data_IF_542998824853
#
_entry.id   IF_542998824853
#
_cell.length_a   1.000
_cell.length_b   1.000
_cell.length_c   1.000
_cell.angle_alpha   90.00
_cell.angle_beta   90.00
_cell.angle_gamma   90.00
#
_symmetry.space_group_name_H-M   'P 1'
#
loop_
_entity.id
_entity.type
_entity.pdbx_description
1 polymer ?
#
# COMPACT_ATOMS: atom_id res chain seq x y z
N UNK A 1 2.44 -2.56 6.55
CA UNK A 1 1.15 -3.67 6.90
C UNK A 1 0.32 -3.12 5.97
N UNK A 2 -0.93 -3.77 5.47
CA UNK A 2 -2.10 -3.62 4.73
C UNK A 2 -3.56 -3.86 5.03
N UNK A 3 -4.79 -3.19 4.65
CA UNK A 3 -6.06 -3.47 4.99
C UNK A 3 -6.62 -3.58 3.36
N UNK A 4 -7.43 -4.55 4.00
CA UNK A 4 -8.46 -4.34 2.57
C UNK A 4 -9.39 -3.03 2.00
N UNK A 5 -9.21 -3.11 0.59
CA UNK A 5 -10.21 -2.08 0.20
C UNK A 5 -11.63 -2.10 0.59
N UNK A 6 -12.46 -0.93 1.26
CA UNK A 6 -13.86 -0.96 1.78
C UNK A 6 -15.09 -0.61 0.12
N UNK A 7 -14.31 0.00 -0.77
CA UNK A 7 -14.85 0.61 -1.87
C UNK A 7 -14.30 0.66 -2.90
N UNK A 8 -14.44 0.60 -4.40
CA UNK A 8 -13.85 0.74 -5.42
C UNK A 8 -13.20 2.38 -5.89
N UNK A 9 -13.96 3.05 -5.11
CA UNK A 9 -13.66 4.80 -5.25
C UNK A 9 -11.69 4.69 -4.72
N UNK A 10 -11.89 4.08 -3.69
CA UNK A 10 -10.21 4.13 -2.44
C UNK A 10 -9.29 3.28 -3.78
N UNK A 11 -10.09 2.39 -3.93
CA UNK A 11 -9.25 1.25 -4.96
C UNK A 11 -8.43 2.31 -6.03
N UNK A 12 -9.60 2.51 -7.03
CA UNK A 12 -9.15 3.70 -7.88
C UNK A 12 -8.70 4.71 -7.86
N UNK A 13 -8.02 5.27 -6.65
CA UNK A 13 -7.65 6.40 -6.42
C UNK A 13 -5.79 5.94 -6.27
N UNK A 14 -5.50 6.57 -7.20
CA UNK A 14 -3.81 6.78 -7.43
C UNK A 14 -3.29 7.03 -6.38
N UNK A 15 -3.54 7.84 -5.30
CA UNK A 15 -2.94 8.68 -4.00
C UNK A 15 -3.03 6.87 -2.94
N UNK A 16 -4.14 6.39 -2.72
CA UNK A 16 -3.95 4.78 -2.08
C UNK A 16 -3.07 4.10 -2.51
N UNK A 17 -2.06 3.52 -2.40
CA UNK A 17 -1.16 2.53 -2.77
C UNK A 17 -1.76 1.25 -2.62
N UNK A 18 -1.84 0.42 -3.76
CA UNK A 18 -1.75 -1.11 -3.85
C UNK A 18 -1.25 -1.98 -3.38
N UNK A 19 -1.60 -3.27 -3.00
CA UNK A 19 -0.29 -4.01 -2.27
C UNK A 19 -0.34 -5.57 -2.65
N UNK A 20 -0.47 -6.54 -3.95
CA UNK A 20 -0.56 -7.80 -4.11
C UNK A 20 0.84 -8.37 -3.45
N UNK A 21 -0.16 -10.06 -2.68
CA UNK A 21 0.63 -10.21 -1.60
C UNK A 21 0.15 -11.72 -2.00
N UNK A 22 1.95 -12.84 -2.06
CA UNK A 22 1.65 -13.97 -2.00
C UNK A 22 0.74 -14.98 -1.11
N UNK A 23 0.94 -16.23 -1.05
CA UNK A 23 0.36 -17.25 0.08
C UNK A 23 1.11 -17.02 1.19
N UNK A 24 1.60 -16.54 1.50
CA UNK A 24 2.74 -16.41 2.59
C UNK A 24 2.57 -15.09 3.57
N UNK A 25 1.92 -13.94 2.51
CA UNK A 25 1.66 -12.62 2.69
C UNK A 25 3.10 -12.13 2.83
N UNK A 26 3.96 -12.19 1.86
CA UNK A 26 4.84 -11.17 1.53
C UNK A 26 4.42 -10.63 0.52
N UNK A 27 4.76 -9.24 -0.21
CA UNK A 27 4.68 -8.34 -0.92
C UNK A 27 5.06 -8.63 -2.13
N UNK A 28 4.47 -9.04 -3.16
CA UNK A 28 4.72 -9.41 -4.40
C UNK A 28 5.17 -8.02 -5.21
N UNK A 29 4.14 -6.85 -5.19
CA UNK A 29 4.39 -5.75 -5.93
C UNK A 29 3.96 -4.47 -4.93
N UNK A 30 3.80 -3.04 -5.62
CA UNK A 30 3.75 -1.76 -4.96
C UNK A 30 3.24 -1.13 -5.71
N UNK A 31 1.74 -0.78 -6.04
CA UNK A 31 1.47 0.35 -7.17
C UNK A 31 0.72 1.33 -6.73
N UNK A 32 0.47 2.55 -7.70
CA UNK A 32 -0.36 3.34 -8.02
C UNK A 32 -1.58 2.81 -8.68
N UNK A 33 -1.11 2.25 -9.86
CA UNK A 33 -2.18 1.62 -10.44
C UNK A 33 -2.83 0.41 -9.70
N UNK A 34 -4.26 0.04 -10.38
CA UNK A 34 -5.17 -0.75 -10.04
C UNK A 34 -4.65 -2.27 -10.42
N UNK A 35 -4.44 -3.10 -9.27
CA UNK A 35 -3.87 -4.43 -8.94
C UNK A 35 -4.04 -4.42 -7.64
N UNK A 36 -4.79 -6.27 -7.86
CA UNK A 36 -4.70 -7.31 -8.78
C UNK A 36 -5.45 -6.96 -9.57
N UNK A 37 -5.73 -6.93 -11.45
CA UNK A 37 -6.66 -6.52 -12.31
C UNK A 37 -7.50 -7.88 -11.97
N UNK A 38 -8.97 -7.79 -12.11
CA UNK A 38 -9.89 -8.72 -11.82
C UNK A 38 -10.64 -9.08 -13.52
N UNK A 39 -10.30 -10.13 -13.71
CA UNK A 39 -11.44 -10.24 -15.10
C UNK A 39 -12.37 -10.50 -14.62
N UNK A 40 -13.38 -11.42 -13.89
CA UNK A 40 -14.30 -11.80 -13.83
C UNK A 40 -15.60 -10.30 -13.45
N UNK A 41 -15.13 -9.43 -12.85
CA UNK A 41 -15.90 -8.13 -12.80
C UNK A 41 -15.34 -7.31 -14.25
N UNK A 42 -16.68 -7.23 -14.82
CA UNK A 42 -16.05 -6.79 -16.14
C UNK A 42 -16.73 -4.87 -15.55
N UNK A 43 -17.30 -4.02 -15.02
CA UNK A 43 -17.53 -2.79 -14.62
C UNK A 43 -16.02 -2.51 -14.47
N UNK A 44 -15.48 -3.05 -12.85
CA UNK A 44 -14.60 -2.45 -12.06
C UNK A 44 -13.08 -3.04 -12.55
N UNK A 45 -13.07 -4.12 -12.97
CA UNK A 45 -11.69 -5.19 -12.72
C UNK A 45 -11.28 -5.34 -11.26
N UNK A 46 -12.14 -5.44 -10.29
CA UNK A 46 -11.73 -5.10 -8.87
C UNK A 46 -12.62 -6.39 -8.41
N UNK A 47 -11.28 -7.03 -7.03
CA UNK A 47 -11.51 -8.46 -6.67
C UNK A 47 -11.08 -7.42 -5.37
N UNK A 48 -12.08 -7.34 -4.20
CA UNK A 48 -12.08 -7.02 -2.82
C UNK A 48 -11.67 -8.16 -1.78
N UNK A 49 -10.95 -8.90 -2.07
CA UNK A 49 -11.20 -10.73 -1.48
C UNK A 49 -9.42 -10.86 -1.49
N UNK A 50 -8.51 -10.03 -2.29
CA UNK A 50 -7.12 -9.89 -2.67
C UNK A 50 -6.82 -8.34 -2.99
N UNK A 51 -7.63 -7.62 -3.12
CA UNK A 51 -6.93 -6.16 -3.42
C UNK A 51 -6.54 -5.51 -1.79
N UNK A 52 -5.80 -5.18 -1.36
CA UNK A 52 -4.80 -4.50 -0.28
C UNK A 52 -4.50 -2.67 -0.55
N UNK A 53 -4.80 -2.26 0.20
CA UNK A 53 -4.26 -0.92 0.57
C UNK A 53 -3.19 -1.08 1.52
N UNK A 54 -2.23 -0.39 1.10
CA UNK A 54 -1.03 -0.33 1.82
C UNK A 54 -1.35 0.54 2.81
N UNK A 55 -0.58 0.51 3.94
CA UNK A 55 -0.66 0.98 5.02
C UNK A 55 1.12 1.43 5.79
N UNK A 56 1.40 2.93 5.61
CA UNK A 56 3.10 3.03 5.71
C UNK A 56 3.52 2.72 7.10
N UNK A 57 2.88 1.85 7.95
CA UNK A 57 3.57 1.30 8.89
C UNK A 57 4.63 0.40 8.59
N UNK A 58 6.36 0.21 9.01
CA UNK A 58 7.12 -0.94 8.96
C UNK A 58 8.07 -0.73 10.33
N UNK A 59 8.18 -2.38 9.93
CA UNK A 59 9.51 -2.95 11.05
C UNK A 59 11.18 -3.12 10.79
N UNK A 60 11.98 -2.89 10.93
CA UNK A 60 13.22 -3.45 10.30
C UNK A 60 14.11 -3.37 11.41
N UNK A 61 15.06 -4.32 10.62
CA UNK A 61 16.32 -4.65 11.67
C UNK A 61 17.13 -3.52 11.81
N UNK A 62 17.64 -2.41 12.22
CA UNK A 62 18.83 -1.79 12.36
C UNK A 62 19.64 -2.25 11.07
N UNK A 63 20.15 -3.82 11.09
CA UNK A 63 21.20 -3.88 10.03
C UNK A 63 20.33 -3.60 8.43
N UNK A 64 19.34 -3.96 8.37
CA UNK A 64 18.77 -4.26 7.59
C UNK A 64 17.89 -2.51 7.01
N UNK A 65 18.06 -1.80 7.43
CA UNK A 65 17.87 -0.16 7.37
C UNK A 65 18.96 0.20 6.77
N UNK A 66 20.42 -0.07 7.32
CA UNK A 66 21.24 0.42 6.96
C UNK A 66 22.16 0.23 5.70
N UNK A 67 21.44 -1.20 5.17
CA UNK A 67 21.71 -1.94 3.88
C UNK A 67 20.67 -1.23 3.02
N UNK A 68 19.35 -1.28 3.19
CA UNK A 68 18.53 -0.52 2.70
C UNK A 68 18.66 1.00 2.28
N UNK A 69 19.38 1.69 2.80
CA UNK A 69 19.72 3.03 2.66
C UNK A 69 20.66 3.69 1.32
N UNK A 70 21.69 2.23 2.06
CA UNK A 70 22.73 2.86 0.83
C UNK A 70 22.54 1.99 -0.46
N UNK A 71 20.92 1.45 -0.44
CA UNK A 71 20.55 0.82 -2.30
C UNK A 71 20.46 2.21 -2.83
N UNK A 72 21.02 2.65 -4.18
CA UNK A 72 20.54 3.50 -5.13
C UNK A 72 18.96 3.38 -5.35
N UNK A 73 18.21 4.48 -5.60
CA UNK A 73 16.67 4.84 -6.08
C UNK A 73 16.82 3.58 -7.54
N UNK A 74 15.60 3.08 -7.14
CA UNK A 74 15.54 1.56 -8.23
C UNK A 74 14.39 2.43 -9.29
N UNK A 75 14.38 1.82 -10.59
CA UNK A 75 13.72 2.10 -12.13
C UNK A 75 11.94 2.12 -11.29
N UNK A 76 11.63 1.32 -10.44
CA UNK A 76 10.55 0.90 -10.34
C UNK A 76 9.73 1.90 -8.92
N UNK A 77 10.58 2.22 -7.81
CA UNK A 77 10.78 3.51 -7.38
C UNK A 77 10.68 4.83 -7.68
N UNK A 78 11.19 5.12 -8.73
CA UNK A 78 11.73 6.32 -9.25
C UNK A 78 9.93 6.41 -10.02
N UNK A 79 9.37 5.65 -11.03
CA UNK A 79 8.17 5.79 -11.81
C UNK A 79 6.95 6.35 -10.99
N UNK A 80 7.04 5.06 -10.20
CA UNK A 80 5.52 4.99 -8.91
C UNK A 80 5.66 6.13 -8.12
N UNK A 81 7.16 6.13 -7.20
CA UNK A 81 7.26 7.27 -6.20
C UNK A 81 7.25 6.22 -5.23
N UNK A 82 7.50 5.62 -5.28
CA UNK A 82 7.23 3.98 -3.92
C UNK A 82 8.77 3.90 -3.40
N UNK A 83 8.82 3.90 -2.26
CA UNK A 83 10.62 3.56 -1.84
C UNK A 83 10.57 2.05 -1.38
N UNK A 84 9.06 1.59 -1.17
CA UNK A 84 9.66 0.11 -0.80
C UNK A 84 9.79 -0.95 -2.04
N UNK A 85 9.55 -0.35 -2.79
CA UNK A 85 10.29 -1.08 -4.65
C UNK A 85 11.69 -1.46 -4.76
N UNK A 86 12.55 0.00 -3.76
CA UNK A 86 13.67 -0.36 -3.71
C UNK A 86 14.34 -1.64 -3.35
N UNK A 87 13.36 -2.17 -2.17
CA UNK A 87 13.71 -3.41 -1.56
C UNK A 87 12.97 -4.44 -2.51
N UNK A 88 11.74 -4.42 -2.82
CA UNK A 88 11.27 -5.52 -4.04
C UNK A 88 12.38 -5.87 -5.17
N UNK A 89 13.00 -4.49 -5.96
CA UNK A 89 14.11 -4.53 -7.31
C UNK A 89 15.15 -5.42 -6.40
N UNK A 90 15.80 -4.99 -5.30
CA UNK A 90 17.24 -5.79 -4.65
C UNK A 90 16.88 -7.02 -4.20
N UNK A 91 15.80 -8.18 -4.04
CA UNK A 91 15.46 -8.88 -3.76
C UNK A 91 14.88 -9.15 -2.09
N UNK A 92 14.77 -8.08 -1.26
CA UNK A 92 14.67 -7.84 0.28
C UNK A 92 12.98 -8.34 0.01
N UNK A 93 12.93 -9.23 0.47
CA UNK A 93 11.57 -9.78 1.03
C UNK A 93 10.76 -8.79 2.17
N UNK A 94 8.93 -8.25 1.79
CA UNK A 94 8.89 -7.71 2.59
C UNK A 94 7.41 -8.45 3.05
N UNK A 95 7.15 -8.53 4.52
CA UNK A 95 6.36 -9.33 5.10
C UNK A 95 4.91 -8.54 5.14
N UNK A 96 4.28 -8.92 4.79
CA UNK A 96 2.96 -8.06 4.99
C UNK A 96 2.42 -8.18 6.42
N UNK A 97 1.76 -7.26 7.43
CA UNK A 97 0.46 -7.73 8.39
C UNK A 97 -0.69 -7.07 8.11
N UNK A 98 -1.67 -8.25 7.65
CA UNK A 98 -3.14 -7.70 7.83
C UNK A 98 -3.86 -7.17 8.66
N UNK A 99 -4.12 -6.05 8.29
CA UNK A 99 -4.70 -5.23 9.64
C UNK A 99 -6.11 -5.23 9.66
N UNK A 100 -7.01 -5.53 10.61
CA UNK A 100 -8.15 -5.81 9.93
C UNK A 100 -9.58 -4.60 10.61
N UNK A 101 -8.59 -3.52 11.94
CA UNK A 101 -9.16 -2.59 12.05
C UNK A 101 -9.67 -1.37 11.57
N UNK A 102 -10.18 -0.53 11.98
CA UNK A 102 -10.53 0.48 11.36
C UNK A 102 -9.82 1.31 10.68
N UNK A 103 -9.90 1.61 9.17
CA UNK A 103 -8.57 2.43 8.35
C UNK A 103 -8.81 3.67 9.11
N UNK A 104 -7.59 4.26 9.50
CA UNK A 104 -7.67 5.87 9.42
C UNK A 104 -6.80 6.36 8.41
N UNK A 105 -7.53 7.04 7.43
CA UNK A 105 -7.11 7.51 6.54
C UNK A 105 -6.05 8.20 7.00
N UNK A 106 -4.54 8.48 6.38
CA UNK A 106 -3.99 9.69 6.19
C UNK A 106 -4.52 11.27 6.16
N UNK A 107 -4.06 12.14 7.08
CA UNK A 107 -4.60 13.27 6.44
C UNK A 107 -3.47 13.93 5.44
N UNK A 108 -3.70 13.99 3.84
CA UNK A 108 -3.43 14.15 2.86
C UNK A 108 -3.90 15.40 2.29
N UNK A 109 -5.34 15.98 1.48
CA UNK A 109 -6.00 17.33 1.58
C UNK A 109 -6.81 17.89 3.01
N UNK A 110 -7.09 18.77 2.82
CA UNK A 110 -7.77 19.77 3.09
C UNK A 110 -9.34 18.82 3.63
N UNK A 111 -9.66 18.29 2.88
CA UNK A 111 -10.99 17.60 3.06
C UNK A 111 -10.69 16.06 4.38
N UNK A 112 -9.50 15.52 3.94
CA UNK A 112 -9.16 14.99 5.25
C UNK A 112 -8.81 15.27 6.50
N UNK A 113 -8.54 17.18 6.30
CA UNK A 113 -8.28 17.39 7.77
C UNK A 113 -9.46 17.55 8.15
N UNK A 114 -10.51 17.94 7.36
CA UNK A 114 -11.93 18.29 7.91
C UNK A 114 -12.65 17.09 8.34
N UNK A 115 -12.41 16.06 8.13
CA UNK A 115 -12.95 14.78 8.29
C UNK A 115 -11.92 14.19 10.00
N UNK A 116 -10.86 14.45 10.30
CA UNK A 116 -10.17 14.33 11.08
C UNK A 116 -10.84 15.23 12.50
N UNK A 117 -10.84 16.20 11.76
CA UNK A 117 -11.43 17.32 12.87
C UNK A 117 -12.34 17.41 13.69
N UNK A 118 -13.77 16.61 12.91
CA UNK A 118 -14.84 16.17 13.37
C UNK A 118 -14.84 15.31 13.81
N UNK A 119 -14.04 14.19 13.65
CA UNK A 119 -13.49 13.08 14.94
C UNK A 119 -13.17 13.57 16.20
N UNK A 120 -12.52 14.24 15.93
CA UNK A 120 -11.71 14.67 17.26
C UNK A 120 -12.23 15.52 18.16
N UNK A 121 -13.58 16.12 17.64
CA UNK A 121 -13.89 17.19 18.41
C UNK A 121 -15.52 16.58 19.13
N UNK A 122 -15.21 15.03 18.53
CA UNK A 122 -16.51 14.18 19.16
C UNK A 122 -16.18 13.32 20.84
#
# INVERSE_FOLDING_TARGET
AATKFKNYLDYANPNNVKVTLDKNNFAIYFSRSKIPYCVDDEDTHWNPNISYHHIGLYGYTPKLLRTFCDLPESAHESSEKLEQLRAIDNNIKIRVFEYHGDHIKGVDTIDDLALVKKFIEN
#
